data_IF_383588200504
#
_entry.id   IF_383588200504
#
_cell.length_a   1.000
_cell.length_b   1.000
_cell.length_c   1.000
_cell.angle_alpha   90.00
_cell.angle_beta   90.00
_cell.angle_gamma   90.00
#
_symmetry.space_group_name_H-M   'P 1'
#
loop_
_entity.id
_entity.type
_entity.pdbx_description
1 polymer ?
#
# COMPACT_ATOMS: atom_id res chain seq x y z
N UNK A 1 10.53 -3.42 9.80
CA UNK A 1 11.53 -4.29 9.19
C UNK A 1 11.26 -5.28 7.64
N UNK A 2 10.06 -4.50 7.19
CA UNK A 2 9.73 -4.56 5.62
C UNK A 2 9.14 -2.75 4.93
N UNK A 3 8.32 -2.60 6.01
CA UNK A 3 8.35 -0.73 5.89
C UNK A 3 9.28 -0.02 4.69
N UNK A 4 10.93 -0.04 5.66
CA UNK A 4 11.68 0.98 5.21
C UNK A 4 12.37 0.71 3.83
N UNK A 5 12.27 -0.75 3.43
CA UNK A 5 12.92 -1.42 2.26
C UNK A 5 11.84 -0.71 0.86
N UNK A 6 10.62 -0.93 1.09
CA UNK A 6 10.04 -0.77 0.36
C UNK A 6 9.63 1.00 -0.15
N UNK A 7 9.53 1.91 1.16
CA UNK A 7 9.75 3.28 1.16
C UNK A 7 10.69 3.37 -0.10
N UNK A 8 11.79 2.83 -0.17
CA UNK A 8 12.82 3.08 -1.48
C UNK A 8 12.90 2.66 -2.63
N UNK A 9 11.73 1.88 -2.86
CA UNK A 9 11.74 1.45 -4.07
C UNK A 9 10.27 1.81 -4.90
N UNK A 10 9.43 2.01 -3.82
CA UNK A 10 8.15 2.20 -4.38
C UNK A 10 8.46 4.15 -4.81
N UNK A 11 7.37 4.52 -6.16
CA UNK A 11 7.72 6.04 -6.22
C UNK A 11 7.29 6.86 -4.85
N UNK A 12 8.39 7.42 -4.01
CA UNK A 12 8.28 8.53 -2.79
C UNK A 12 7.01 8.55 -2.43
N UNK A 13 6.17 7.34 -1.92
CA UNK A 13 5.24 6.94 -1.02
C UNK A 13 5.51 8.06 0.31
N UNK A 14 4.95 9.90 -0.07
CA UNK A 14 5.42 10.53 1.21
C UNK A 14 3.97 10.22 2.13
N UNK A 15 3.91 9.96 3.78
CA UNK A 15 3.12 9.83 4.47
C UNK A 15 2.70 10.91 4.81
N UNK A 16 2.38 12.20 4.79
CA UNK A 16 2.00 13.53 4.92
C UNK A 16 1.35 14.32 3.29
N UNK A 17 1.62 13.55 2.38
CA UNK A 17 1.21 13.12 0.78
C UNK A 17 -0.18 12.53 0.83
N UNK A 18 -1.38 12.64 0.98
CA UNK A 18 -2.23 12.62 -0.03
C UNK A 18 -2.37 12.11 -1.59
N UNK A 19 -1.64 12.57 -2.30
CA UNK A 19 -1.07 12.40 -3.31
C UNK A 19 -0.06 11.07 -3.38
N UNK A 20 0.02 10.21 -2.29
CA UNK A 20 0.84 8.90 -2.31
C UNK A 20 -0.29 7.99 -2.47
N UNK A 21 -1.17 8.57 -1.55
CA UNK A 21 -2.46 7.52 -1.61
C UNK A 21 -3.23 7.52 -2.91
N UNK A 22 -3.51 8.51 -3.46
CA UNK A 22 -4.11 8.85 -4.72
C UNK A 22 -3.24 8.19 -5.46
N UNK A 23 -1.86 8.02 -5.78
CA UNK A 23 -1.51 7.20 -6.50
C UNK A 23 -1.38 5.78 -6.54
N UNK A 24 -2.19 4.94 -5.18
CA UNK A 24 -2.10 3.56 -5.17
C UNK A 24 -3.50 3.25 -5.28
N UNK A 25 -4.48 4.42 -5.23
CA UNK A 25 -5.92 4.22 -5.38
C UNK A 25 -6.35 4.14 -6.60
N UNK A 26 -5.69 3.30 -7.64
CA UNK A 26 -6.19 3.36 -9.27
C UNK A 26 -7.21 3.20 -9.74
N UNK A 27 -8.76 2.92 -8.89
CA UNK A 27 -9.77 2.82 -9.12
C UNK A 27 -10.51 3.92 -8.27
N UNK A 28 -9.88 4.61 -7.61
CA UNK A 28 -10.80 6.58 -7.17
C UNK A 28 -11.43 6.14 -6.94
N UNK A 29 -11.63 4.89 -5.56
CA UNK A 29 -12.24 4.47 -4.50
C UNK A 29 -12.38 5.08 -3.28
N UNK A 30 -11.83 5.75 -3.20
CA UNK A 30 -11.06 6.45 -1.50
C UNK A 30 -10.67 5.01 -0.47
N UNK A 31 -10.35 4.04 -1.44
CA UNK A 31 -9.92 3.05 -1.01
C UNK A 31 -8.64 2.32 -1.24
N UNK A 32 -7.57 1.13 -1.10
CA UNK A 32 -6.86 0.60 -2.25
C UNK A 32 -6.79 -0.71 -1.34
N UNK A 33 -7.54 -1.27 -3.11
CA UNK A 33 -7.52 -2.91 -2.64
C UNK A 33 -6.34 -3.93 -3.07
N UNK A 34 -6.35 -4.86 -2.18
CA UNK A 34 -5.20 -5.89 -3.00
C UNK A 34 -5.30 -6.04 -4.33
N UNK A 35 -5.94 -5.77 -4.92
CA UNK A 35 -5.68 -5.74 -6.04
C UNK A 35 -5.02 -4.41 -7.05
N UNK A 36 -4.80 -3.50 -6.07
CA UNK A 36 -4.81 -2.20 -6.87
C UNK A 36 -2.95 -2.13 -6.58
N UNK A 37 -2.49 -2.62 -5.72
CA UNK A 37 -1.56 -3.02 -4.93
C UNK A 37 -0.46 -4.17 -5.84
N UNK A 38 -1.43 -5.07 -6.35
CA UNK A 38 -1.15 -5.90 -7.13
C UNK A 38 -0.63 -5.36 -8.58
N UNK A 39 -1.63 -4.27 -9.44
CA UNK A 39 -1.41 -3.81 -10.36
C UNK A 39 -0.17 -2.88 -10.23
N UNK A 40 0.26 -2.05 -9.13
CA UNK A 40 1.17 -1.46 -8.74
C UNK A 40 2.97 -1.90 -8.65
N UNK A 41 2.54 -3.10 -7.85
CA UNK A 41 3.64 -4.05 -7.71
C UNK A 41 4.18 -4.87 -8.62
N UNK A 42 3.10 -5.73 -9.66
CA UNK A 42 3.35 -5.70 -10.57
C UNK A 42 4.65 -5.23 -11.75
N UNK A 43 4.04 -3.59 -11.73
CA UNK A 43 4.72 -2.31 -12.57
C UNK A 43 6.39 -2.36 -12.01
N UNK A 44 5.90 -2.20 -10.93
CA UNK A 44 7.67 -1.20 -10.21
C UNK A 44 8.29 -2.50 -9.27
N UNK A 45 7.77 -3.55 -9.33
CA UNK A 45 8.22 -5.12 -8.53
C UNK A 45 7.92 -6.16 -9.16
N UNK A 46 8.33 -6.85 -10.63
CA UNK A 46 7.45 -8.35 -10.79
C UNK A 46 7.77 -9.11 -10.24
N UNK A 47 9.65 -9.42 -9.29
CA UNK A 47 9.62 -10.11 -8.85
C UNK A 47 9.35 -10.26 -7.46
N UNK A 48 8.17 -9.90 -6.94
CA UNK A 48 7.67 -9.68 -5.46
C UNK A 48 6.92 -10.28 -5.44
N UNK A 49 6.74 -11.69 -4.66
CA UNK A 49 5.74 -12.94 -4.32
C UNK A 49 5.30 -12.28 -4.01
N UNK A 50 3.31 -12.66 -4.65
CA UNK A 50 2.01 -12.26 -4.22
C UNK A 50 1.76 -13.25 -2.86
N UNK A 51 2.34 -13.76 -2.18
CA UNK A 51 2.36 -13.91 -0.63
C UNK A 51 3.08 -13.12 0.33
N UNK A 52 3.94 -12.07 -0.46
CA UNK A 52 4.45 -11.14 0.24
C UNK A 52 3.41 -10.06 0.72
N UNK A 53 3.34 -10.14 -0.81
CA UNK A 53 2.34 -8.92 -0.62
C UNK A 53 0.82 -8.80 -0.21
N UNK A 54 0.50 -9.75 0.00
CA UNK A 54 -0.74 -10.28 1.02
C UNK A 54 -0.65 -10.09 2.13
N UNK A 55 1.04 -10.29 2.65
CA UNK A 55 1.31 -9.89 3.96
C UNK A 55 1.44 -8.34 4.25
N UNK A 56 1.88 -7.77 3.50
CA UNK A 56 1.99 -6.54 3.58
C UNK A 56 0.73 -5.63 3.71
N UNK A 57 -0.37 -6.07 2.47
CA UNK A 57 -1.75 -5.59 2.51
C UNK A 57 -2.21 -5.81 3.76
N UNK A 58 -2.24 -6.66 4.41
CA UNK A 58 -2.71 -7.07 6.16
C UNK A 58 -1.71 -6.48 7.27
N UNK A 59 -0.86 -6.08 6.34
CA UNK A 59 0.44 -4.98 7.73
C UNK A 59 -0.88 -3.43 7.32
N UNK A 60 -1.35 -3.19 6.43
CA UNK A 60 -1.65 -1.84 6.52
C UNK A 60 -3.20 -1.89 6.58
N UNK A 61 -4.22 -3.01 6.48
CA UNK A 61 -5.94 -3.16 6.43
C UNK A 61 -5.45 -3.25 8.27
N UNK A 62 -6.04 -2.51 9.31
CA UNK A 62 -6.23 -2.42 10.13
C UNK A 62 -7.53 -3.19 10.81
N UNK A 63 -8.03 -2.64 9.86
CA UNK A 63 -9.55 -3.61 10.40
C UNK A 63 -10.39 -4.50 9.59
N UNK A 64 -9.45 -5.04 8.92
CA UNK A 64 -9.50 -6.48 8.17
C UNK A 64 -10.80 -6.71 7.82
N UNK A 65 -11.17 -5.03 6.86
CA UNK A 65 -12.63 -4.87 6.11
C UNK A 65 -12.13 -5.54 4.32
N UNK A 66 -10.65 -5.74 4.12
CA UNK A 66 -10.25 -6.30 3.14
C UNK A 66 -9.57 -5.02 2.17
N UNK A 67 -9.56 -4.12 2.56
CA UNK A 67 -9.41 -2.37 1.93
C UNK A 67 -8.76 -2.10 2.89
N UNK A 68 -7.72 -0.58 2.12
CA UNK A 68 -6.76 0.21 3.19
C UNK A 68 -6.98 1.57 2.67
N UNK A 69 -7.99 1.82 4.00
CA UNK A 69 -8.39 3.22 3.94
C UNK A 69 -7.24 4.22 4.13
N UNK A 70 -7.71 5.45 3.43
CA UNK A 70 -6.89 6.63 3.99
C UNK A 70 -6.44 6.74 5.56
N UNK A 71 -7.15 6.40 6.56
CA UNK A 71 -7.06 5.92 7.90
C UNK A 71 -5.92 5.39 8.21
N UNK A 72 -6.07 3.78 7.89
CA UNK A 72 -5.33 2.99 7.99
C UNK A 72 -3.54 3.16 7.66
N UNK A 73 -3.78 3.46 6.42
CA UNK A 73 -2.81 4.03 5.90
C UNK A 73 -1.67 5.26 6.82
N UNK A 74 -2.93 6.00 7.67
CA UNK A 74 -2.36 6.82 8.21
C UNK A 74 -1.90 6.55 9.86
N UNK A 75 -2.37 5.59 10.11
CA UNK A 75 -2.44 4.76 11.39
C UNK A 75 -0.85 3.78 11.10
N UNK A 76 -0.68 3.27 9.98
CA UNK A 76 0.31 2.38 9.88
C UNK A 76 2.00 3.02 9.94
N UNK A 77 1.51 4.40 9.34
CA UNK A 77 2.62 5.24 8.74
C UNK A 77 3.16 6.04 10.62
N UNK A 78 2.08 5.94 11.57
CA UNK A 78 2.41 7.03 12.45
C UNK A 78 3.41 6.04 13.72
N UNK A 79 4.27 4.53 13.34
CA UNK A 79 4.78 3.86 14.48
C UNK A 79 6.18 3.83 14.06
#
# INVERSE_FOLDING_TARGET
>A
MLQKHFQNNLPHIDKHNRLSFDCLDLDSKDFVMINDLHKIWSRYLPSLPSGLLRTIFREFDQDCDGRVSYEDYLHTTKS
#
